data_IF_717958124672
#
_entry.id   IF_717958124672
#
_cell.length_a   1.000
_cell.length_b   1.000
_cell.length_c   1.000
_cell.angle_alpha   90.00
_cell.angle_beta   90.00
_cell.angle_gamma   90.00
#
_symmetry.space_group_name_H-M   'P 1'
#
loop_
_entity.id
_entity.type
_entity.pdbx_description
1 polymer ?
#
# COMPACT_ATOMS: atom_id res chain seq x y z
N UNK A 1 35.31 0.50 72.01
CA UNK A 1 34.21 1.96 71.53
C UNK A 1 34.66 3.37 71.95
N UNK A 2 34.99 3.58 73.32
CA UNK A 2 34.50 5.34 73.19
C UNK A 2 36.10 5.96 73.78
N UNK A 3 37.04 5.25 73.16
CA UNK A 3 38.20 5.74 72.81
C UNK A 3 38.68 6.14 71.50
N UNK A 4 38.07 5.14 70.65
CA UNK A 4 38.24 5.42 69.36
C UNK A 4 37.11 6.70 68.83
N UNK A 5 36.17 6.66 69.25
CA UNK A 5 35.07 8.14 69.49
C UNK A 5 35.89 9.52 69.66
N UNK A 6 36.53 9.53 70.93
CA UNK A 6 37.32 10.10 71.64
C UNK A 6 38.84 10.53 70.84
N UNK A 7 39.42 9.43 69.66
CA UNK A 7 40.35 10.06 68.96
C UNK A 7 39.86 10.78 67.76
N UNK A 8 38.31 10.85 66.96
CA UNK A 8 38.36 11.34 66.02
C UNK A 8 37.85 12.51 67.02
N UNK A 9 36.98 12.87 67.54
CA UNK A 9 36.68 13.95 68.44
C UNK A 9 38.01 15.29 68.59
N UNK A 10 38.79 14.36 69.17
CA UNK A 10 40.18 15.28 68.98
C UNK A 10 41.16 15.73 68.35
N UNK A 11 40.51 15.33 66.79
CA UNK A 11 41.00 15.77 65.70
C UNK A 11 40.24 16.94 65.17
N UNK A 12 39.01 17.25 65.74
CA UNK A 12 37.83 18.27 65.07
C UNK A 12 37.82 19.45 65.90
N UNK A 13 39.33 20.08 65.56
CA UNK A 13 39.61 21.98 65.99
C UNK A 13 40.32 22.34 64.88
N UNK A 14 39.52 23.01 64.21
CA UNK A 14 39.39 23.79 63.15
C UNK A 14 39.69 23.46 61.60
N UNK A 15 39.08 23.88 60.86
CA UNK A 15 38.65 24.14 59.08
C UNK A 15 38.37 23.34 58.29
N UNK A 16 37.30 23.05 57.75
CA UNK A 16 36.74 22.22 56.40
C UNK A 16 35.34 21.58 57.22
N UNK A 17 34.27 21.91 58.13
CA UNK A 17 33.32 21.31 58.01
C UNK A 17 32.36 21.27 56.98
N UNK A 18 32.67 22.48 56.43
CA UNK A 18 31.69 22.75 54.56
C UNK A 18 31.60 21.97 53.97
N UNK A 19 33.19 21.62 53.51
CA UNK A 19 33.67 20.88 52.53
C UNK A 19 33.03 19.33 52.74
N UNK A 20 32.78 18.85 54.22
CA UNK A 20 31.93 17.55 54.21
C UNK A 20 30.94 17.28 53.78
N UNK A 21 30.10 18.72 54.33
CA UNK A 21 28.79 18.98 53.56
C UNK A 21 28.62 18.90 52.42
N UNK A 22 29.46 19.96 51.82
CA UNK A 22 29.51 19.95 50.15
C UNK A 22 29.82 18.64 49.38
N UNK A 23 30.55 17.65 49.90
CA UNK A 23 31.02 16.39 49.36
C UNK A 23 29.63 16.20 49.70
N UNK A 24 29.13 15.57 50.86
CA UNK A 24 27.69 14.66 51.03
C UNK A 24 26.24 14.99 49.50
N UNK A 25 26.62 17.00 49.87
CA UNK A 25 25.32 17.52 49.21
C UNK A 25 25.60 16.94 47.53
N UNK A 26 27.00 16.53 46.90
CA UNK A 26 27.12 16.53 45.62
C UNK A 26 26.78 15.18 45.01
N UNK A 27 27.22 14.41 46.41
CA UNK A 27 27.04 13.08 46.41
C UNK A 27 25.26 12.69 46.33
N UNK A 28 24.43 13.12 46.99
CA UNK A 28 23.06 12.85 47.20
C UNK A 28 22.59 13.76 45.36
N UNK A 29 22.83 14.58 44.94
CA UNK A 29 22.42 15.33 43.83
C UNK A 29 22.92 14.59 42.91
N UNK A 30 24.15 13.64 42.70
CA UNK A 30 24.53 12.67 41.61
C UNK A 30 23.64 11.14 41.91
N UNK A 31 23.17 10.69 42.95
CA UNK A 31 22.30 10.28 43.14
C UNK A 31 21.42 10.01 42.66
N UNK A 32 20.38 11.31 43.06
CA UNK A 32 19.05 11.45 42.24
C UNK A 32 19.37 11.75 40.85
N UNK A 33 20.29 12.42 40.27
CA UNK A 33 20.38 12.73 38.70
C UNK A 33 20.58 11.23 38.30
N UNK A 34 21.19 9.99 38.77
CA UNK A 34 21.27 8.77 38.36
C UNK A 34 20.14 8.14 38.51
N UNK A 35 19.33 8.66 39.42
CA UNK A 35 18.04 7.90 39.37
C UNK A 35 16.80 8.35 38.17
N UNK A 36 16.87 9.92 38.41
CA UNK A 36 16.25 10.44 37.07
C UNK A 36 16.67 9.88 35.90
N UNK A 37 17.97 9.34 35.15
CA UNK A 37 18.34 8.88 33.77
C UNK A 37 18.15 7.62 33.78
N UNK A 38 18.06 6.94 35.01
CA UNK A 38 17.74 4.95 34.92
C UNK A 38 15.94 5.18 34.43
N UNK A 39 15.03 6.14 34.79
CA UNK A 39 14.09 6.14 35.20
C UNK A 39 13.29 6.36 33.94
N UNK A 40 14.29 7.28 32.92
CA UNK A 40 13.62 8.15 31.63
C UNK A 40 14.45 7.27 30.94
N UNK A 41 16.14 6.61 31.02
CA UNK A 41 15.95 5.12 29.92
C UNK A 41 15.20 4.22 30.28
N UNK A 42 14.30 3.68 30.87
CA UNK A 42 13.72 2.59 31.55
C UNK A 42 12.17 3.08 30.45
N UNK A 43 11.56 4.38 30.64
CA UNK A 43 11.06 4.94 29.48
C UNK A 43 11.26 4.57 28.21
N UNK A 44 12.05 5.19 27.72
CA UNK A 44 12.47 5.24 26.12
C UNK A 44 12.85 3.63 25.83
N UNK A 45 12.94 2.91 26.64
CA UNK A 45 13.21 1.07 25.97
C UNK A 45 11.90 0.95 25.92
N UNK A 46 10.91 0.94 26.90
CA UNK A 46 9.58 0.49 26.83
C UNK A 46 9.01 1.31 25.54
N UNK A 47 9.13 2.56 25.05
CA UNK A 47 8.62 3.11 23.91
C UNK A 47 9.24 3.06 22.45
N UNK A 48 10.49 2.57 23.16
CA UNK A 48 11.21 1.72 20.98
C UNK A 48 10.52 0.63 21.32
N UNK A 49 10.21 -0.56 22.29
CA UNK A 49 9.63 -1.83 22.42
C UNK A 49 8.34 -1.90 21.75
N UNK A 50 7.55 -1.03 22.34
CA UNK A 50 6.19 -0.78 21.63
C UNK A 50 6.34 -0.49 19.98
N UNK A 51 7.52 0.41 19.40
CA UNK A 51 7.03 0.89 18.48
C UNK A 51 7.91 -0.22 17.20
N UNK A 52 8.63 -0.78 17.59
CA UNK A 52 9.61 -2.30 16.97
C UNK A 52 8.24 -2.84 16.91
N UNK A 53 7.30 -3.50 17.74
CA UNK A 53 6.09 -4.28 18.14
C UNK A 53 5.00 -3.51 16.62
N UNK A 54 4.77 -2.09 16.62
CA UNK A 54 3.80 -1.53 15.79
C UNK A 54 4.35 -1.44 14.42
N UNK A 55 5.98 -1.71 14.02
CA UNK A 55 6.17 -1.54 13.10
C UNK A 55 6.28 -3.09 12.14
N UNK A 56 6.28 -3.79 12.95
CA UNK A 56 6.40 -5.36 12.81
C UNK A 56 4.36 -5.53 12.04
N UNK A 57 3.56 -5.17 12.87
CA UNK A 57 2.41 -5.27 12.66
C UNK A 57 1.75 -4.96 10.95
N UNK A 58 2.51 -3.44 10.83
CA UNK A 58 2.68 -2.28 9.92
C UNK A 58 3.24 -3.35 8.51
N UNK A 59 4.01 -3.50 8.87
CA UNK A 59 4.93 -3.76 7.86
C UNK A 59 3.89 -5.47 7.42
N UNK A 60 3.96 -5.75 8.14
CA UNK A 60 2.84 -7.29 7.97
C UNK A 60 1.93 -7.03 7.27
N UNK A 61 0.68 -6.10 7.52
CA UNK A 61 -0.31 -5.72 7.44
C UNK A 61 -0.05 -5.10 5.53
N UNK A 62 1.10 -4.20 5.55
CA UNK A 62 1.31 -3.84 3.95
C UNK A 62 2.01 -5.26 3.27
N UNK A 63 2.66 -6.41 3.29
CA UNK A 63 2.80 -7.50 2.91
C UNK A 63 1.43 -8.09 2.39
N UNK A 64 0.72 -8.60 3.30
CA UNK A 64 -0.81 -9.28 2.69
C UNK A 64 -1.29 -7.81 2.06
N UNK A 65 -1.28 -6.80 1.97
CA UNK A 65 -1.90 -5.89 1.09
C UNK A 65 -1.34 -5.80 -0.24
N UNK A 66 0.05 -6.07 -0.36
CA UNK A 66 0.43 -6.52 -2.02
C UNK A 66 0.41 -7.14 -2.06
N UNK A 67 0.18 -8.60 -1.39
CA UNK A 67 -0.33 -9.88 -2.25
C UNK A 67 -1.34 -9.67 -2.60
N UNK A 68 -2.51 -9.39 -1.85
CA UNK A 68 -3.91 -9.03 -2.37
C UNK A 68 -3.96 -8.56 -3.50
N UNK A 69 -3.16 -7.11 -3.77
CA UNK A 69 -3.00 -6.78 -4.96
C UNK A 69 -2.53 -7.21 -5.78
N UNK A 70 -1.32 -8.40 -5.85
CA UNK A 70 -0.69 -9.16 -6.90
C UNK A 70 -1.72 -10.05 -7.02
N UNK A 71 -2.71 -10.34 -6.56
CA UNK A 71 -3.42 -11.21 -6.54
C UNK A 71 -5.02 -10.68 -8.00
N UNK A 72 -5.32 -9.71 -7.26
CA UNK A 72 -6.10 -8.83 -8.31
C UNK A 72 -5.75 -8.64 -9.68
N UNK A 73 -4.15 -7.99 -9.48
CA UNK A 73 -3.44 -7.73 -10.51
C UNK A 73 -3.63 -8.93 -11.73
N UNK A 74 -3.53 -10.18 -10.96
CA UNK A 74 -3.11 -11.63 -11.80
C UNK A 74 -4.67 -11.90 -12.38
N UNK A 75 -5.71 -11.04 -11.69
CA UNK A 75 -7.04 -11.38 -12.24
C UNK A 75 -7.78 -10.88 -13.05
N UNK A 76 -7.10 -9.44 -13.30
CA UNK A 76 -7.42 -8.59 -14.16
C UNK A 76 -6.45 -8.90 -15.22
N UNK A 77 -5.19 -9.36 -15.54
CA UNK A 77 -4.51 -10.21 -17.07
C UNK A 77 -5.03 -10.81 -17.40
N UNK A 78 -5.68 -11.72 -16.53
CA UNK A 78 -6.85 -13.05 -17.53
C UNK A 78 -7.33 -12.78 -17.72
N UNK A 79 -8.30 -11.73 -17.53
CA UNK A 79 -9.49 -11.06 -17.95
C UNK A 79 -9.35 -10.40 -19.16
N UNK A 80 -8.36 -9.27 -19.21
CA UNK A 80 -7.77 -8.97 -20.75
C UNK A 80 -7.42 -9.90 -21.50
N UNK A 81 -6.76 -10.87 -21.11
CA UNK A 81 -5.96 -12.21 -21.97
C UNK A 81 -7.48 -12.51 -22.70
N UNK A 82 -8.67 -12.56 -22.20
CA UNK A 82 -9.95 -13.70 -22.36
C UNK A 82 -10.18 -12.81 -23.17
N UNK A 83 -10.66 -11.18 -23.12
CA UNK A 83 -11.00 -10.32 -23.73
C UNK A 83 -10.57 -9.97 -25.44
N UNK A 84 -8.94 -10.25 -25.23
CA UNK A 84 -8.00 -10.02 -26.32
C UNK A 84 -8.23 -11.32 -27.18
N UNK A 85 -8.44 -12.22 -26.61
CA UNK A 85 -8.75 -13.52 -27.30
C UNK A 85 -10.07 -13.08 -27.57
N UNK A 86 -11.50 -13.00 -27.69
CA UNK A 86 -12.63 -12.72 -27.78
C UNK A 86 -13.06 -11.33 -28.58
N UNK A 87 -12.24 -10.39 -28.77
CA UNK A 87 -11.92 -9.74 -30.01
C UNK A 87 -11.08 -10.61 -31.16
N UNK A 88 -10.21 -11.28 -31.48
CA UNK A 88 -9.86 -12.19 -32.31
C UNK A 88 -10.51 -13.05 -32.58
N UNK A 89 -11.24 -14.03 -32.35
CA UNK A 89 -12.40 -14.82 -32.48
C UNK A 89 -13.41 -13.85 -33.48
N UNK A 90 -13.80 -12.92 -32.69
CA UNK A 90 -14.98 -11.55 -33.83
C UNK A 90 -14.03 -11.22 -34.93
N UNK A 91 -12.69 -11.37 -35.17
CA UNK A 91 -12.59 -10.77 -35.89
C UNK A 91 -12.49 -11.66 -37.15
N UNK A 92 -11.84 -12.73 -36.82
CA UNK A 92 -11.87 -13.63 -37.55
C UNK A 92 -13.04 -14.44 -38.42
N UNK A 93 -14.42 -14.31 -37.46
CA UNK A 93 -15.33 -14.34 -38.15
C UNK A 93 -16.12 -13.44 -38.94
N UNK A 94 -15.66 -12.31 -38.65
CA UNK A 94 -16.10 -10.83 -39.23
C UNK A 94 -15.96 -10.88 -40.96
N UNK A 95 -14.19 -11.27 -40.56
CA UNK A 95 -13.32 -11.48 -42.08
C UNK A 95 -13.61 -12.71 -43.01
N UNK A 96 -13.96 -13.62 -42.22
CA UNK A 96 -14.30 -15.10 -42.95
C UNK A 96 -16.11 -15.19 -43.29
N UNK A 97 -16.71 -14.34 -42.49
CA UNK A 97 -17.90 -14.46 -42.82
C UNK A 97 -18.76 -15.17 -42.48
N UNK A 98 -18.10 -15.95 -41.17
CA UNK A 98 -18.91 -17.11 -40.60
C UNK A 98 -20.36 -17.07 -39.88
N UNK A 99 -21.21 -17.23 -40.18
CA UNK A 99 -22.90 -17.03 -39.72
C UNK A 99 -22.87 -16.92 -38.12
N UNK A 100 -23.43 -15.89 -37.44
CA UNK A 100 -23.90 -15.71 -36.36
C UNK A 100 -24.35 -16.71 -35.52
N UNK A 101 -23.76 -16.95 -34.46
CA UNK A 101 -23.97 -18.13 -33.46
C UNK A 101 -23.77 -17.78 -32.06
N UNK A 102 -24.59 -18.38 -31.14
CA UNK A 102 -24.54 -18.74 -29.84
C UNK A 102 -23.43 -18.07 -29.14
N UNK A 103 -22.19 -18.97 -29.03
CA UNK A 103 -21.11 -18.58 -29.11
C UNK A 103 -20.50 -17.76 -29.02
N UNK A 104 -20.73 -17.20 -30.95
CA UNK A 104 -20.24 -15.39 -30.88
C UNK A 104 -20.68 -14.56 -30.10
N UNK A 105 -21.92 -14.59 -29.89
CA UNK A 105 -22.23 -13.25 -29.24
C UNK A 105 -21.84 -13.38 -27.63
N UNK A 106 -21.21 -14.49 -27.14
CA UNK A 106 -20.61 -14.28 -25.50
C UNK A 106 -19.56 -13.73 -26.24
N UNK A 107 -18.70 -14.11 -27.04
CA UNK A 107 -17.34 -13.34 -27.68
C UNK A 107 -17.41 -11.69 -28.10
N UNK A 108 -18.77 -11.92 -28.59
CA UNK A 108 -19.12 -9.81 -28.86
C UNK A 108 -19.26 -9.52 -27.74
N UNK A 109 -20.07 -9.97 -26.45
CA UNK A 109 -19.68 -9.67 -25.24
C UNK A 109 -18.54 -9.02 -24.46
N UNK A 110 -17.99 -10.47 -24.55
CA UNK A 110 -16.67 -10.30 -23.77
C UNK A 110 -15.35 -9.40 -24.34
N UNK A 111 -15.51 -9.30 -25.54
CA UNK A 111 -14.88 -8.15 -26.32
C UNK A 111 -15.03 -6.33 -26.35
N UNK A 112 -16.05 -6.45 -25.59
CA UNK A 112 -17.09 -4.60 -25.53
C UNK A 112 -17.49 -4.61 -24.81
N UNK A 113 -17.08 -5.36 -23.46
CA UNK A 113 -16.72 -5.04 -21.87
C UNK A 113 -16.36 -4.33 -22.00
N UNK A 114 -16.64 -2.64 -21.14
CA UNK A 114 -15.79 -1.61 -20.86
C UNK A 114 -14.51 -1.99 -20.50
N UNK A 115 -13.35 -1.22 -21.09
CA UNK A 115 -12.31 -0.94 -20.19
C UNK A 115 -12.08 -1.18 -18.55
N UNK A 116 -11.95 -2.07 -17.95
CA UNK A 116 -11.83 -1.37 -16.49
C UNK A 116 -10.89 -0.34 -15.74
N UNK A 117 -10.94 0.37 -14.95
CA UNK A 117 -10.05 0.81 -14.72
C UNK A 117 -9.09 -0.05 -13.02
N UNK A 118 -8.21 0.34 -13.78
CA UNK A 118 -7.00 -0.50 -12.45
C UNK A 118 -7.25 0.30 -11.51
N UNK A 119 -7.55 -0.67 -10.05
CA UNK A 119 -7.99 -0.15 -8.56
C UNK A 119 -6.85 -1.48 -7.78
N UNK A 120 -5.88 -0.91 -7.15
CA UNK A 120 -5.17 -1.23 -5.97
C UNK A 120 -5.19 -0.91 -4.93
N UNK A 121 -5.52 -1.24 -3.89
CA UNK A 121 -5.67 -1.26 -2.43
C UNK A 121 -4.69 -0.34 -1.88
N UNK A 122 -5.11 0.49 -0.99
CA UNK A 122 -3.33 1.81 -0.29
C UNK A 122 -3.86 1.64 0.91
N UNK A 123 -4.62 0.69 1.61
CA UNK A 123 -5.43 0.65 3.20
C UNK A 123 -3.96 0.47 4.41
N UNK A 124 -3.39 -0.65 3.59
CA UNK A 124 -2.05 -0.70 5.05
C UNK A 124 -0.97 0.59 4.72
N UNK A 125 -1.14 1.04 3.53
CA UNK A 125 -0.02 1.91 3.82
C UNK A 125 -0.79 3.76 3.75
N UNK A 126 -1.67 3.97 3.81
CA UNK A 126 -2.48 4.54 4.72
C UNK A 126 -2.50 4.83 6.38
N UNK A 127 -2.45 3.43 6.88
CA UNK A 127 -2.39 2.82 8.16
C UNK A 127 -0.86 3.10 8.23
N UNK A 128 0.14 2.95 7.96
CA UNK A 128 1.07 3.01 7.79
C UNK A 128 1.81 5.04 8.22
N UNK A 129 1.30 5.51 7.30
CA UNK A 129 1.70 6.62 6.93
C UNK A 129 0.94 7.76 8.27
N UNK A 130 -0.41 7.13 8.57
CA UNK A 130 -1.11 7.74 9.44
C UNK A 130 0.01 7.29 11.19
N UNK A 131 0.55 6.73 11.35
CA UNK A 131 1.72 6.38 12.37
C UNK A 131 2.40 7.05 11.84
N UNK A 132 3.34 7.82 11.28
CA UNK A 132 4.15 8.19 10.53
C UNK A 132 5.25 6.81 9.77
N UNK A 133 5.91 7.54 8.89
CA UNK A 133 6.80 6.60 8.37
C UNK A 133 8.14 6.44 8.65
N UNK A 134 8.71 7.03 9.27
CA UNK A 134 9.94 7.15 10.52
C UNK A 134 9.60 6.07 11.84
N UNK A 135 8.92 5.25 12.39
CA UNK A 135 8.12 4.58 12.50
C UNK A 135 9.41 3.22 12.26
N UNK A 136 9.11 2.85 10.45
CA UNK A 136 10.12 2.20 9.96
C UNK A 136 11.73 2.13 10.25
N UNK A 137 12.19 1.01 11.22
CA UNK A 137 13.70 1.12 11.42
C UNK A 137 14.96 1.17 9.94
N UNK A 138 14.27 0.65 8.73
CA UNK A 138 15.23 0.22 7.94
C UNK A 138 14.71 1.69 7.14
N UNK A 139 15.42 2.41 6.84
CA UNK A 139 15.28 3.64 5.88
C UNK A 139 15.29 3.29 4.53
N UNK A 140 15.95 2.57 3.80
CA UNK A 140 16.07 2.17 2.36
C UNK A 140 14.66 1.49 2.12
N UNK A 141 14.42 0.98 3.11
CA UNK A 141 12.79 -0.14 2.97
C UNK A 141 11.52 1.24 3.28
N UNK A 142 11.80 2.01 4.23
CA UNK A 142 10.46 2.76 4.10
C UNK A 142 10.67 4.01 3.07
N UNK A 143 12.09 4.73 2.16
CA UNK A 143 12.30 4.98 1.17
C UNK A 143 11.49 4.40 -0.08
N UNK A 144 11.63 3.18 -0.24
CA UNK A 144 10.86 2.21 -1.02
C UNK A 144 9.59 1.95 -1.21
N UNK A 145 8.66 1.88 0.46
CA UNK A 145 7.25 2.12 -0.33
C UNK A 145 6.79 3.12 -0.13
N UNK A 146 7.62 4.40 0.41
CA UNK A 146 7.21 5.81 -0.31
C UNK A 146 7.27 5.93 -1.51
N UNK A 147 8.34 5.10 -2.40
CA UNK A 147 8.37 5.50 -3.81
C UNK A 147 7.79 4.61 -4.37
N UNK A 148 7.18 3.59 -3.90
CA UNK A 148 6.19 3.01 -4.65
C UNK A 148 4.62 3.34 -4.20
N UNK A 149 4.51 3.71 -3.48
CA UNK A 149 2.27 4.34 -2.77
C UNK A 149 2.62 5.67 -4.01
N UNK A 150 3.63 6.22 -3.85
CA UNK A 150 3.65 7.94 -3.53
C UNK A 150 3.97 8.71 -5.47
N UNK A 151 4.68 7.39 -5.65
CA UNK A 151 5.08 7.57 -7.06
C UNK A 151 4.98 6.61 -8.01
N UNK A 152 5.20 5.23 -7.84
CA UNK A 152 4.72 4.19 -8.88
C UNK A 152 3.49 3.74 -9.46
N UNK A 153 2.86 3.77 -8.06
CA UNK A 153 0.93 2.95 -7.95
C UNK A 153 0.35 4.67 -9.29
N UNK A 154 0.38 5.84 -7.97
CA UNK A 154 0.03 6.71 -8.94
C UNK A 154 0.17 6.47 -10.34
N UNK A 155 1.39 7.09 -10.78
CA UNK A 155 1.50 6.95 -12.54
C UNK A 155 1.28 5.68 -13.59
N UNK A 156 1.40 4.47 -12.46
CA UNK A 156 0.59 3.45 -13.65
C UNK A 156 -0.98 3.49 -13.32
N UNK A 157 -1.65 3.95 -12.41
CA UNK A 157 -3.07 4.20 -12.69
C UNK A 157 -3.16 5.37 -13.28
N UNK A 158 -2.46 6.16 -13.48
CA UNK A 158 -3.13 7.24 -14.38
C UNK A 158 -2.99 7.14 -16.01
N UNK A 159 -1.80 6.53 -16.04
CA UNK A 159 -1.26 6.04 -17.68
C UNK A 159 -2.60 4.80 -17.81
N UNK A 160 -3.13 4.09 -16.87
CA UNK A 160 -4.54 3.00 -17.10
C UNK A 160 -5.47 3.41 -17.29
N UNK A 161 -5.89 4.98 -16.72
CA UNK A 161 -6.77 5.79 -17.17
C UNK A 161 -6.53 6.30 -18.52
N UNK A 162 -5.66 6.82 -19.00
CA UNK A 162 -5.63 7.06 -20.05
C UNK A 162 -5.62 5.99 -21.29
N UNK A 163 -5.19 5.01 -21.21
CA UNK A 163 -5.51 4.14 -22.09
C UNK A 163 -6.42 3.60 -22.41
N UNK A 164 -7.91 3.76 -20.80
CA UNK A 164 -9.35 3.15 -20.51
C UNK A 164 -9.83 4.39 -21.25
N UNK A 165 -9.71 5.68 -21.78
CA UNK A 165 -10.47 6.69 -21.71
C UNK A 165 -11.37 5.85 -23.04
N UNK A 166 -13.07 6.73 -22.64
CA UNK A 166 -13.88 5.77 -23.27
C UNK A 166 -13.73 6.70 -25.00
N UNK A 167 -14.42 5.76 -25.50
CA UNK A 167 -14.18 6.14 -26.86
C UNK A 167 -15.58 6.29 -27.84
N UNK A 168 -16.22 7.39 -26.93
CA UNK A 168 -17.90 7.55 -26.99
C UNK A 168 -18.09 7.45 -28.79
N UNK A 169 -17.46 7.12 -29.85
CA UNK A 169 -18.29 7.28 -31.00
C UNK A 169 -18.46 5.91 -31.12
N UNK A 170 -17.45 4.80 -30.46
CA UNK A 170 -17.98 3.24 -30.55
C UNK A 170 -18.60 2.89 -29.37
N UNK A 171 -18.80 3.47 -28.17
CA UNK A 171 -19.98 3.28 -27.30
C UNK A 171 -21.27 3.72 -27.72
N UNK A 172 -21.50 4.55 -28.30
CA UNK A 172 -22.50 4.84 -28.99
C UNK A 172 -22.94 4.07 -30.32
N UNK A 173 -22.14 3.66 -31.01
CA UNK A 173 -22.23 2.54 -31.89
C UNK A 173 -22.68 0.77 -31.40
N UNK A 174 -21.77 0.31 -30.49
CA UNK A 174 -22.46 -0.80 -29.34
C UNK A 174 -23.96 -0.20 -29.05
N UNK A 175 -24.50 0.57 -28.29
CA UNK A 175 -25.48 1.00 -28.01
C UNK A 175 -26.15 1.16 -28.98
N UNK A 176 -26.35 1.45 -30.50
CA UNK A 176 -27.36 1.26 -31.48
C UNK A 176 -27.48 0.34 -31.95
N UNK A 177 -26.23 -0.47 -32.70
CA UNK A 177 -26.86 -1.82 -33.12
C UNK A 177 -26.28 -3.52 -32.39
N UNK A 178 -25.96 -2.97 -31.16
CA UNK A 178 -26.48 -4.18 -30.41
C UNK A 178 -27.39 -4.29 -29.38
N UNK A 179 -28.16 -5.33 -28.93
CA UNK A 179 -29.05 -5.60 -27.95
C UNK A 179 -28.30 -6.23 -26.90
N UNK A 180 -28.28 -5.88 -26.11
CA UNK A 180 -27.81 -6.28 -24.50
C UNK A 180 -28.51 -7.15 -23.71
N UNK A 181 -28.44 -8.52 -23.33
CA UNK A 181 -29.43 -9.28 -22.89
C UNK A 181 -28.37 -9.67 -21.32
N UNK A 182 -29.23 -9.16 -20.09
CA UNK A 182 -28.41 -9.40 -19.20
C UNK A 182 -27.88 -11.24 -18.92
N UNK A 183 -26.78 -11.39 -18.54
CA UNK A 183 -26.70 -13.09 -18.44
C UNK A 183 -26.75 -14.15 -19.76
N UNK A 184 -26.91 -13.12 -21.09
CA UNK A 184 -26.80 -13.76 -22.25
C UNK A 184 -25.88 -13.34 -22.94
N UNK A 185 -25.52 -12.13 -22.89
CA UNK A 185 -24.10 -11.08 -23.87
C UNK A 185 -25.03 -10.42 -24.93
N UNK A 186 -24.39 -9.87 -25.87
CA UNK A 186 -24.52 -9.10 -26.89
C UNK A 186 -24.29 -9.43 -28.35
N UNK A 187 -25.57 -9.03 -28.74
CA UNK A 187 -26.38 -9.44 -30.14
C UNK A 187 -26.31 -8.58 -31.14
N UNK A 188 -25.71 -8.76 -31.91
CA UNK A 188 -25.60 -7.57 -32.94
C UNK A 188 -27.36 -7.49 -33.70
N UNK A 189 -27.32 -6.02 -33.95
CA UNK A 189 -29.09 -6.19 -34.22
C UNK A 189 -29.27 -6.29 -35.94
N UNK A 190 -28.07 -6.11 -36.72
CA UNK A 190 -27.81 -6.77 -37.92
C UNK A 190 -26.82 -6.83 -38.34
N UNK A 191 -26.19 -8.27 -37.98
CA UNK A 191 -25.12 -9.24 -37.90
C UNK A 191 -24.15 -8.87 -39.59
N UNK A 192 -24.86 -9.03 -40.76
CA UNK A 192 -24.30 -8.93 -41.21
C UNK A 192 -23.75 -7.29 -42.41
N UNK A 193 -24.27 -6.20 -41.09
CA UNK A 193 -24.07 -5.40 -41.66
C UNK A 193 -22.59 -4.76 -41.13
N UNK A 194 -22.21 -5.39 -40.02
CA UNK A 194 -20.85 -5.83 -39.55
C UNK A 194 -19.68 -5.89 -40.18
N UNK A 195 -20.15 -6.55 -41.80
CA UNK A 195 -19.17 -7.04 -42.32
C UNK A 195 -18.39 -5.72 -43.57
N UNK A 196 -18.55 -4.83 -43.03
CA UNK A 196 -18.19 -3.53 -43.73
C UNK A 196 -17.90 -2.21 -42.98
N UNK A 197 -18.16 -2.64 -41.42
CA UNK A 197 -18.38 -1.78 -40.53
C UNK A 197 -16.85 -1.21 -40.21
N UNK A 198 -16.48 0.30 -40.47
CA UNK A 198 -15.26 0.83 -39.56
C UNK A 198 -14.41 0.66 -38.60
N UNK A 199 -15.71 -0.55 -37.68
CA UNK A 199 -14.93 -0.62 -36.49
C UNK A 199 -14.86 -1.64 -35.97
N UNK A 200 -14.66 -2.22 -36.97
CA UNK A 200 -14.67 -3.72 -37.15
C UNK A 200 -13.36 -4.05 -38.03
N UNK A 201 -13.14 -3.22 -39.49
CA UNK A 201 -12.57 -3.21 -40.66
C UNK A 201 -11.65 -2.05 -40.64
N UNK A 202 -10.14 -2.57 -40.51
CA UNK A 202 -9.32 -1.54 -41.26
C UNK A 202 -8.93 -1.71 -42.54
#
# INVERSE_FOLDING_TARGET
>A
MIAFLRKIRRQGHSQNKISRYLLYAIGEILLVVIGILIALQINTWNDWSKDRAKEKILLQDMAENLDLNIQNLKGDIEFLRAMNRSSTIVLEALGSRIPFSDSLRAHFHLARVGKQNLSLSNMAYQALKSHGIDIITNKDLGKAILKLHEVTVPNSLSTNSLVNEEYQPFDNHIVLHFDLVEGVGLTPNDYESLFTDHFYIS
#
